data_IF_655270885336
#
_entry.id   IF_655270885336
#
_cell.length_a   1.000
_cell.length_b   1.000
_cell.length_c   1.000
_cell.angle_alpha   90.00
_cell.angle_beta   90.00
_cell.angle_gamma   90.00
#
_symmetry.space_group_name_H-M   'P 1'
#
loop_
_entity.id
_entity.type
_entity.pdbx_description
1 polymer ?
#
# COMPACT_ATOMS: atom_id res chain seq x y z
N UNK A 1 -9.49 -13.35 -0.16
CA UNK A 1 -9.24 -14.88 -0.80
C UNK A 1 -10.33 -15.13 -2.14
N UNK A 2 -10.20 -15.96 -2.61
CA UNK A 2 -11.03 -16.61 -4.03
C UNK A 2 -11.83 -17.24 -3.77
N UNK A 3 -13.56 -16.73 -4.38
CA UNK A 3 -14.51 -17.74 -4.03
C UNK A 3 -14.93 -18.85 -5.03
N UNK A 4 -14.60 -18.41 -6.13
CA UNK A 4 -14.60 -19.93 -7.33
C UNK A 4 -14.88 -18.74 -8.72
N UNK A 5 -15.00 -19.74 -9.96
CA UNK A 5 -15.39 -18.98 -11.20
C UNK A 5 -16.76 -19.37 -11.43
N UNK A 6 -17.71 -18.35 -12.00
CA UNK A 6 -19.02 -18.05 -12.56
C UNK A 6 -18.95 -17.46 -13.73
N UNK A 7 -19.84 -18.60 -14.43
CA UNK A 7 -19.84 -18.12 -16.28
C UNK A 7 -18.49 -17.79 -16.70
N UNK A 8 -17.11 -18.13 -16.45
CA UNK A 8 -15.87 -17.64 -16.54
C UNK A 8 -15.42 -16.80 -16.11
N UNK A 9 -15.99 -16.02 -15.42
CA UNK A 9 -15.64 -14.83 -14.19
C UNK A 9 -14.79 -15.31 -13.17
N UNK A 10 -14.16 -14.71 -12.91
CA UNK A 10 -13.18 -15.17 -11.49
C UNK A 10 -14.02 -14.50 -10.15
N UNK A 11 -13.89 -14.96 -9.30
CA UNK A 11 -14.37 -14.00 -8.18
C UNK A 11 -14.06 -14.37 -6.78
N UNK A 12 -13.24 -12.91 -6.03
CA UNK A 12 -13.07 -12.98 -4.78
C UNK A 12 -14.61 -13.21 -3.65
N UNK A 13 -14.13 -13.17 -2.20
CA UNK A 13 -15.09 -13.76 -1.32
C UNK A 13 -15.77 -11.83 -1.56
N UNK A 14 -14.82 -11.00 -1.27
CA UNK A 14 -14.85 -9.45 -1.23
C UNK A 14 -15.85 -8.71 -2.57
N UNK A 15 -15.54 -9.22 -3.97
CA UNK A 15 -15.99 -8.86 -4.99
C UNK A 15 -17.75 -9.27 -5.24
N UNK A 16 -17.61 -10.72 -4.87
CA UNK A 16 -18.95 -11.32 -4.80
C UNK A 16 -20.05 -10.64 -3.73
N UNK A 17 -19.22 -10.45 -2.47
CA UNK A 17 -20.38 -9.37 -1.69
C UNK A 17 -20.84 -8.15 -2.32
N UNK A 18 -19.91 -7.56 -2.53
CA UNK A 18 -20.63 -6.46 -3.08
C UNK A 18 -21.37 -6.43 -4.62
N UNK A 19 -21.03 -7.41 -5.53
CA UNK A 19 -22.10 -7.19 -6.28
C UNK A 19 -22.95 -7.83 -5.97
N UNK A 20 -23.75 -9.21 -5.08
CA UNK A 20 -24.33 -9.21 -4.46
C UNK A 20 -25.29 -8.06 -3.87
N UNK A 21 -24.77 -7.09 -3.21
CA UNK A 21 -25.41 -5.93 -2.87
C UNK A 21 -25.80 -5.17 -3.62
N UNK A 22 -24.97 -4.65 -4.57
CA UNK A 22 -24.87 -4.09 -5.59
C UNK A 22 -26.47 -4.41 -6.56
N UNK A 23 -26.49 -5.70 -6.54
CA UNK A 23 -27.88 -6.49 -7.60
C UNK A 23 -29.03 -6.27 -6.70
N UNK A 24 -28.64 -6.18 -4.92
CA UNK A 24 -30.23 -6.55 -4.38
C UNK A 24 -30.74 -5.24 -4.27
N UNK A 25 -30.00 -3.74 -4.61
CA UNK A 25 -30.51 -2.76 -3.89
C UNK A 25 -30.35 -1.72 -4.98
N UNK A 26 -29.48 -2.06 -5.98
CA UNK A 26 -29.58 -0.84 -7.31
C UNK A 26 -30.99 -0.77 -7.96
N UNK A 27 -31.44 0.78 -8.34
CA UNK A 27 -32.85 0.92 -9.50
C UNK A 27 -32.28 -0.12 -10.59
N UNK A 28 -33.69 -0.12 -11.43
CA UNK A 28 -32.87 -0.26 -13.38
C UNK A 28 -32.30 0.35 -13.33
N UNK A 29 -32.28 1.79 -13.18
CA UNK A 29 -31.30 2.49 -13.78
C UNK A 29 -30.07 2.22 -13.60
N UNK A 30 -29.85 2.09 -12.42
CA UNK A 30 -28.20 2.19 -12.06
C UNK A 30 -27.97 0.72 -12.58
N UNK A 31 -28.55 -0.24 -12.56
CA UNK A 31 -28.09 -0.96 -13.36
C UNK A 31 -28.29 -1.39 -14.84
N UNK A 32 -28.77 -0.80 -15.46
CA UNK A 32 -28.99 -0.26 -16.98
C UNK A 32 -27.76 0.48 -16.75
N UNK A 33 -27.20 1.74 -16.11
CA UNK A 33 -26.11 2.68 -16.21
C UNK A 33 -24.75 1.61 -16.08
N UNK A 34 -24.85 0.42 -14.99
CA UNK A 34 -23.78 -0.12 -15.28
C UNK A 34 -23.76 -1.01 -16.80
N UNK A 35 -24.19 -0.81 -17.24
CA UNK A 35 -24.40 -1.41 -18.95
C UNK A 35 -25.09 -2.91 -18.86
N UNK A 36 -25.71 -3.13 -18.10
CA UNK A 36 -26.81 -4.07 -18.08
C UNK A 36 -27.65 -4.77 -18.95
N UNK A 37 -27.75 -5.45 -19.74
CA UNK A 37 -28.74 -5.69 -20.77
C UNK A 37 -29.99 -5.78 -19.98
N UNK A 38 -31.08 -4.61 -20.77
CA UNK A 38 -32.24 -4.60 -19.83
C UNK A 38 -33.26 -5.47 -19.83
N UNK A 39 -32.63 -7.24 -20.66
CA UNK A 39 -33.62 -8.86 -20.46
C UNK A 39 -33.19 -9.11 -18.74
N UNK A 40 -31.36 -8.94 -18.55
CA UNK A 40 -30.77 -9.36 -17.02
C UNK A 40 -31.46 -8.50 -16.00
N UNK A 41 -31.24 -7.51 -16.26
CA UNK A 41 -31.78 -6.21 -15.18
C UNK A 41 -33.47 -6.98 -14.97
N UNK A 42 -34.17 -6.96 -15.63
CA UNK A 42 -35.50 -7.49 -15.39
C UNK A 42 -35.39 -8.78 -14.70
N UNK A 43 -34.98 -9.65 -15.24
CA UNK A 43 -34.31 -11.23 -14.33
C UNK A 43 -33.57 -10.70 -12.74
N UNK A 44 -33.06 -10.01 -12.81
CA UNK A 44 -31.97 -9.57 -11.46
C UNK A 44 -33.38 -9.24 -10.56
N UNK A 45 -33.38 -7.67 -11.10
CA UNK A 45 -34.72 -7.11 -10.26
C UNK A 45 -36.04 -8.54 -10.00
N UNK A 46 -36.57 -9.23 -10.25
CA UNK A 46 -37.26 -9.66 -10.48
C UNK A 46 -37.13 -11.63 -9.50
N UNK A 47 -35.82 -11.51 -9.23
CA UNK A 47 -34.93 -12.52 -8.64
C UNK A 47 -34.89 -12.32 -6.90
N UNK A 48 -34.89 -11.25 -6.58
CA UNK A 48 -34.67 -10.33 -5.29
C UNK A 48 -35.44 -11.03 -4.03
N UNK A 49 -34.60 -10.76 -2.96
CA UNK A 49 -33.22 -11.24 -2.88
C UNK A 49 -32.52 -12.47 -3.69
N UNK A 50 -31.14 -11.80 -4.13
CA UNK A 50 -30.33 -12.66 -4.99
C UNK A 50 -29.40 -13.00 -3.76
N UNK A 51 -28.74 -14.34 -3.44
CA UNK A 51 -28.68 -15.25 -2.01
C UNK A 51 -26.97 -15.43 -2.27
N UNK A 52 -26.73 -16.19 -3.63
CA UNK A 52 -25.47 -15.83 -3.80
C UNK A 52 -24.98 -16.19 -5.45
N UNK A 53 -23.77 -15.99 -5.84
CA UNK A 53 -23.12 -15.13 -7.05
C UNK A 53 -23.58 -16.95 -8.03
N UNK A 54 -23.83 -17.92 -7.47
CA UNK A 54 -24.24 -18.94 -8.48
C UNK A 54 -25.80 -19.01 -8.94
N UNK A 55 -26.44 -18.64 -7.84
CA UNK A 55 -27.71 -17.99 -8.13
C UNK A 55 -28.41 -16.78 -8.92
N UNK A 56 -27.06 -15.52 -8.66
CA UNK A 56 -26.75 -14.84 -10.14
C UNK A 56 -26.62 -15.27 -11.13
N UNK A 57 -25.19 -15.95 -11.15
CA UNK A 57 -25.09 -16.75 -12.63
C UNK A 57 -26.25 -17.64 -13.15
N UNK A 58 -27.01 -18.00 -12.46
CA UNK A 58 -28.26 -18.92 -13.14
C UNK A 58 -28.98 -18.33 -13.80
N UNK A 59 -29.27 -16.86 -13.24
CA UNK A 59 -30.48 -15.84 -13.93
C UNK A 59 -30.42 -15.92 -15.45
N UNK A 60 -32.01 -16.10 -15.78
CA UNK A 60 -32.19 -15.70 -17.46
C UNK A 60 -31.51 -14.63 -17.78
N UNK A 61 -30.72 -14.90 -18.84
CA UNK A 61 -29.58 -13.88 -19.43
C UNK A 61 -28.66 -13.47 -18.61
N UNK A 62 -28.40 -13.66 -17.60
CA UNK A 62 -27.28 -13.29 -16.78
C UNK A 62 -26.23 -14.21 -17.58
N UNK A 63 -25.22 -14.19 -17.87
CA UNK A 63 -24.10 -14.86 -18.37
C UNK A 63 -22.82 -13.92 -18.59
N UNK A 64 -21.80 -14.51 -18.84
CA UNK A 64 -20.48 -13.53 -18.84
C UNK A 64 -19.99 -12.37 -18.38
N UNK A 65 -20.96 -11.90 -19.96
CA UNK A 65 -20.72 -10.04 -20.09
C UNK A 65 -21.39 -10.00 -18.78
N UNK A 66 -22.66 -10.12 -17.87
CA UNK A 66 -23.00 -9.71 -17.35
C UNK A 66 -22.79 -9.56 -16.35
N UNK A 67 -21.75 -10.53 -15.94
CA UNK A 67 -21.05 -10.67 -14.47
C UNK A 67 -19.87 -10.03 -14.57
N UNK A 68 -19.59 -9.77 -15.68
CA UNK A 68 -18.31 -8.96 -15.99
C UNK A 68 -18.44 -7.21 -15.75
N UNK A 69 -20.07 -6.82 -16.12
CA UNK A 69 -20.36 -5.83 -16.39
C UNK A 69 -21.00 -5.55 -14.91
N UNK A 70 -21.11 -6.34 -13.95
CA UNK A 70 -21.64 -6.16 -12.97
C UNK A 70 -20.34 -5.71 -11.93
N UNK A 71 -19.67 -7.05 -12.32
CA UNK A 71 -18.15 -6.43 -11.34
C UNK A 71 -17.57 -5.33 -11.47
N UNK A 72 -17.47 -5.14 -12.81
CA UNK A 72 -16.81 -3.38 -13.14
C UNK A 72 -17.53 -2.78 -12.71
N UNK A 73 -19.34 -2.59 -12.38
CA UNK A 73 -19.88 -1.19 -11.89
C UNK A 73 -19.64 -1.78 -9.96
N UNK A 74 -19.25 -2.78 -9.36
CA UNK A 74 -19.23 -2.76 -8.17
C UNK A 74 -17.72 -2.53 -7.71
N UNK A 75 -16.59 -2.54 -9.09
CA UNK A 75 -15.18 -2.40 -8.84
C UNK A 75 -15.10 -0.86 -8.40
N UNK A 76 -14.15 -1.47 -7.21
CA UNK A 76 -13.52 -0.36 -6.85
C UNK A 76 -12.49 0.33 -7.75
N UNK A 77 -13.22 1.78 -7.92
CA UNK A 77 -12.31 2.28 -8.68
C UNK A 77 -10.67 2.13 -8.57
N UNK A 78 -9.93 1.50 -9.30
CA UNK A 78 -8.74 0.49 -9.55
C UNK A 78 -7.49 1.93 -8.71
N UNK A 79 -7.45 2.09 -7.80
CA UNK A 79 -7.07 3.20 -7.10
C UNK A 79 -5.48 2.50 -7.17
N UNK A 80 -4.17 3.12 -7.38
CA UNK A 80 -2.85 3.06 -8.05
C UNK A 80 -2.64 3.62 -9.24
N UNK A 81 -3.25 4.28 -10.13
CA UNK A 81 -2.62 4.81 -11.58
C UNK A 81 -2.22 5.88 -10.99
N UNK A 82 -1.13 6.31 -11.73
CA UNK A 82 -0.02 7.84 -11.82
C UNK A 82 -0.95 8.38 -12.23
N UNK A 83 -1.04 9.68 -11.29
CA UNK A 83 -2.08 10.92 -11.92
C UNK A 83 -1.17 12.51 -11.76
N UNK A 84 -1.49 13.46 -12.62
CA UNK A 84 -0.73 14.78 -13.07
C UNK A 84 -1.83 15.79 -12.27
N UNK A 85 -3.17 15.16 -11.90
CA UNK A 85 -4.23 16.01 -11.81
C UNK A 85 -5.58 14.72 -11.34
N UNK A 86 -6.67 15.73 -10.64
CA UNK A 86 -7.71 14.91 -10.23
C UNK A 86 -8.47 14.32 -11.55
N UNK A 87 -8.07 14.94 -12.51
CA UNK A 87 -8.93 14.70 -13.73
C UNK A 87 -8.56 13.65 -14.09
N UNK A 88 -7.56 12.88 -13.91
CA UNK A 88 -7.12 11.86 -14.96
C UNK A 88 -7.47 10.72 -13.92
N UNK A 89 -7.90 10.89 -12.96
CA UNK A 89 -8.32 9.69 -12.00
C UNK A 89 -9.77 9.62 -11.72
N UNK A 90 -10.37 8.31 -12.10
CA UNK A 90 -11.36 7.72 -12.06
C UNK A 90 -12.20 8.12 -11.19
N UNK A 91 -13.70 8.41 -11.67
CA UNK A 91 -14.78 8.82 -10.63
C UNK A 91 -14.55 8.71 -9.17
N UNK A 92 -14.76 9.60 -8.13
CA UNK A 92 -14.23 9.33 -6.64
C UNK A 92 -13.44 9.42 -6.24
N UNK A 93 -12.15 9.13 -7.33
CA UNK A 93 -10.65 8.82 -6.92
C UNK A 93 -10.12 10.51 -6.38
N UNK A 94 -9.28 10.61 -5.66
CA UNK A 94 -8.23 12.07 -6.28
C UNK A 94 -6.96 11.65 -5.91
N UNK A 95 -6.23 12.41 -6.66
CA UNK A 95 -4.45 12.52 -7.04
C UNK A 95 -3.67 13.29 -5.99
N UNK A 96 -3.68 12.23 -5.51
CA UNK A 96 -2.92 12.61 -4.00
C UNK A 96 -1.25 11.95 -4.08
N UNK A 97 -0.84 12.58 -2.68
CA UNK A 97 0.66 11.99 -2.60
C UNK A 97 1.75 12.57 -3.69
N UNK A 98 1.77 14.05 -3.80
CA UNK A 98 2.60 14.42 -4.64
C UNK A 98 3.79 14.82 -3.80
N UNK A 99 5.06 14.20 -4.31
CA UNK A 99 6.20 14.82 -3.80
C UNK A 99 6.45 15.98 -3.98
N UNK A 100 7.57 16.93 -3.57
CA UNK A 100 7.85 18.42 -3.88
C UNK A 100 8.96 17.77 -4.99
N UNK A 101 8.86 18.73 -6.16
CA UNK A 101 9.25 19.13 -7.25
C UNK A 101 8.83 17.78 -8.30
N UNK A 102 7.73 16.84 -7.75
CA UNK A 102 7.35 16.30 -8.52
C UNK A 102 5.90 16.91 -9.04
N UNK A 103 5.61 16.29 -10.43
CA UNK A 103 4.26 17.13 -10.74
C UNK A 103 2.88 15.52 -10.31
N UNK A 104 3.14 14.59 -10.11
CA UNK A 104 2.45 13.21 -10.06
C UNK A 104 2.40 12.34 -8.78
N UNK A 105 1.25 12.30 -8.73
CA UNK A 105 0.94 11.59 -7.65
C UNK A 105 0.08 9.98 -7.80
N UNK A 106 -0.52 9.69 -7.02
CA UNK A 106 -1.38 8.33 -7.24
C UNK A 106 -3.08 8.80 -7.34
N UNK A 107 -3.50 7.75 -7.72
CA UNK A 107 -5.47 7.95 -7.81
C UNK A 107 -5.92 6.96 -6.53
N UNK A 108 -6.17 8.12 -5.60
CA UNK A 108 -6.93 6.87 -4.38
C UNK A 108 -7.77 7.33 -4.05
N UNK A 109 -8.81 6.80 -3.50
CA UNK A 109 -10.36 6.59 -3.11
C UNK A 109 -9.96 6.96 -1.67
N UNK A 110 -10.09 8.59 -1.18
CA UNK A 110 -10.18 9.26 -0.04
C UNK A 110 -11.74 9.39 0.27
N UNK A 111 -12.33 8.29 -0.14
CA UNK A 111 -13.56 8.71 0.95
C UNK A 111 -14.22 7.75 2.27
N UNK A 112 -14.68 8.28 2.87
CA UNK A 112 -14.73 8.00 4.43
C UNK A 112 -15.54 6.41 4.35
N UNK A 113 -14.99 5.35 5.18
CA UNK A 113 -15.37 4.03 5.64
C UNK A 113 -15.72 4.08 6.62
N UNK A 114 -16.81 3.05 6.92
CA UNK A 114 -17.15 2.24 8.25
C UNK A 114 -15.69 1.79 9.15
N UNK A 115 -15.52 1.88 10.42
CA UNK A 115 -14.65 1.55 10.88
C UNK A 115 -12.81 2.61 10.86
N UNK A 116 -12.54 3.55 10.02
CA UNK A 116 -12.18 4.24 10.15
C UNK A 116 -11.35 5.01 11.10
N UNK A 117 -10.04 5.06 11.50
CA UNK A 117 -9.86 5.27 12.72
C UNK A 117 -10.60 4.21 13.61
N UNK A 118 -10.81 3.30 13.73
CA UNK A 118 -10.95 2.69 14.90
C UNK A 118 -9.97 1.18 15.45
N UNK A 119 -9.78 1.30 17.26
CA UNK A 119 -8.43 0.80 17.40
C UNK A 119 -8.35 -0.79 16.86
N UNK A 120 -7.25 -1.04 16.43
CA UNK A 120 -6.60 -2.18 16.06
C UNK A 120 -5.27 -3.03 16.42
N UNK A 121 -5.58 -4.48 16.48
CA UNK A 121 -4.17 -4.88 16.72
C UNK A 121 -3.40 -5.44 15.73
N UNK A 122 -4.13 -5.71 14.51
CA UNK A 122 -4.05 -6.85 13.33
C UNK A 122 -4.69 -5.87 12.52
N UNK A 123 -4.61 -6.04 11.06
CA UNK A 123 -5.46 -5.78 9.91
C UNK A 123 -6.91 -6.35 9.56
N UNK A 124 -6.96 -7.81 10.39
CA UNK A 124 -8.28 -8.35 10.77
C UNK A 124 -9.08 -7.59 11.26
N UNK A 125 -8.48 -6.86 11.99
CA UNK A 125 -9.64 -5.96 13.33
C UNK A 125 -10.19 -5.21 12.00
N UNK A 126 -9.63 -4.64 11.47
CA UNK A 126 -10.48 -3.45 10.43
C UNK A 126 -11.33 -3.88 9.26
N UNK A 127 -12.13 -3.51 9.13
CA UNK A 127 -13.10 -2.97 7.66
C UNK A 127 -12.61 -3.36 6.53
N UNK A 128 -13.55 -3.83 5.35
CA UNK A 128 -12.83 -3.70 4.27
C UNK A 128 -12.10 -2.75 3.68
N UNK A 129 -10.87 -3.12 3.07
CA UNK A 129 -10.38 -2.02 2.50
C UNK A 129 -9.53 -1.03 3.62
N UNK A 130 -9.57 -1.08 4.91
CA UNK A 130 -8.84 -1.05 5.74
C UNK A 130 -7.71 -2.05 6.21
N UNK A 131 -6.64 -1.31 6.69
CA UNK A 131 -5.52 -2.23 7.76
C UNK A 131 -5.19 -0.95 8.62
N UNK A 132 -4.55 -2.01 9.40
CA UNK A 132 -4.16 -1.64 10.99
C UNK A 132 -2.69 -0.69 10.82
N UNK A 133 -2.50 0.01 11.26
CA UNK A 133 -1.50 1.41 10.90
C UNK A 133 -0.97 1.42 12.22
N UNK A 134 0.04 2.06 12.45
CA UNK A 134 0.76 2.74 13.48
C UNK A 134 1.22 2.00 14.87
N UNK A 135 1.54 0.92 14.46
CA UNK A 135 1.69 -0.32 15.84
C UNK A 135 2.58 -0.31 16.09
N UNK A 136 3.73 -0.02 15.44
CA UNK A 136 5.23 0.35 16.03
C UNK A 136 5.43 1.53 16.79
N UNK A 137 4.72 2.47 16.65
CA UNK A 137 5.06 3.24 17.77
C UNK A 137 3.85 3.95 18.57
N UNK A 138 2.14 3.57 18.82
CA UNK A 138 1.53 3.25 20.03
C UNK A 138 0.89 2.68 20.72
N UNK A 139 1.75 1.04 20.41
CA UNK A 139 1.12 -0.01 20.97
C UNK A 139 0.22 -0.36 20.48
N UNK A 140 -1.15 0.15 20.50
CA UNK A 140 -1.56 -0.25 19.41
C UNK A 140 -2.14 0.50 18.23
N UNK A 141 -2.69 0.05 17.43
CA UNK A 141 -2.64 0.58 15.82
C UNK A 141 -4.18 1.79 15.42
N UNK A 142 -4.79 1.74 14.47
CA UNK A 142 -6.06 2.13 14.41
C UNK A 142 -6.13 2.08 12.22
N UNK A 143 -7.40 1.52 12.30
CA UNK A 143 -7.73 1.43 11.04
C UNK A 143 -7.62 2.90 10.29
N UNK A 144 -7.02 2.46 9.07
CA UNK A 144 -6.80 3.83 7.99
C UNK A 144 -6.97 3.19 6.36
N UNK A 145 -7.17 3.60 5.67
CA UNK A 145 -7.13 3.19 4.09
C UNK A 145 -5.98 2.17 3.69
N UNK A 146 -6.27 1.01 2.57
CA UNK A 146 -5.42 0.14 2.72
C UNK A 146 -4.24 0.73 2.15
N UNK A 147 -4.34 1.86 0.76
CA UNK A 147 -3.57 2.46 0.17
C UNK A 147 -2.19 3.34 1.37
N UNK A 148 -2.81 3.57 2.07
CA UNK A 148 -1.97 4.45 3.28
C UNK A 148 -0.77 3.96 3.87
N UNK A 149 -0.53 2.36 3.38
CA UNK A 149 0.47 1.42 3.40
C UNK A 149 0.66 1.07 2.04
N UNK A 150 2.14 1.16 1.88
CA UNK A 150 3.00 1.00 0.39
C UNK A 150 4.75 0.64 0.43
N UNK A 151 5.05 -0.15 -0.11
CA UNK A 151 6.51 -0.61 -0.09
C UNK A 151 7.46 -0.85 -1.32
N UNK A 152 8.19 0.14 -0.98
CA UNK A 152 8.81 0.55 -2.21
C UNK A 152 10.56 -0.32 -2.22
N UNK A 153 10.30 -0.91 -3.11
CA UNK A 153 11.72 -1.71 -3.22
C UNK A 153 13.20 -1.28 -3.90
N UNK A 154 14.07 -1.47 -3.59
CA UNK A 154 15.30 -0.99 -4.52
C UNK A 154 16.11 -2.16 -4.75
N UNK A 155 16.39 -2.35 -6.06
CA UNK A 155 17.66 -3.83 -6.10
C UNK A 155 18.50 -2.86 -6.84
N UNK A 156 19.77 -3.82 -6.49
CA UNK A 156 21.10 -3.70 -7.05
C UNK A 156 22.04 -3.81 -6.56
N UNK A 157 23.25 -3.98 -7.21
CA UNK A 157 24.71 -4.46 -6.13
C UNK A 157 25.27 -3.77 -5.63
N UNK A 158 25.40 -3.25 -4.38
CA UNK A 158 26.28 -1.72 -3.87
C UNK A 158 27.54 -2.39 -3.14
N UNK A 159 28.46 -2.32 -3.75
CA UNK A 159 29.92 -2.64 -2.59
C UNK A 159 30.02 -2.07 -1.74
N UNK A 160 30.41 -2.79 -0.80
CA UNK A 160 30.84 -2.16 0.84
C UNK A 160 31.94 -2.62 0.94
N UNK A 161 32.65 -1.48 0.48
CA UNK A 161 34.36 -1.72 0.65
C UNK A 161 35.34 -1.99 2.09
N UNK A 162 36.20 -2.77 1.81
CA UNK A 162 37.52 -2.85 3.31
C UNK A 162 37.99 -1.59 3.19
N UNK A 163 37.88 -0.71 3.79
CA UNK A 163 38.35 0.98 3.64
C UNK A 163 37.46 2.00 4.67
N UNK A 164 37.74 2.92 5.46
CA UNK A 164 36.74 3.54 6.32
C UNK A 164 36.93 4.64 5.71
N UNK A 165 35.36 4.96 5.64
CA UNK A 165 34.36 5.25 4.58
C UNK A 165 34.28 6.87 5.27
N UNK A 166 34.57 8.03 4.42
CA UNK A 166 34.22 9.41 4.89
C UNK A 166 32.72 10.05 4.88
N UNK A 167 32.13 9.48 4.06
CA UNK A 167 30.54 9.82 4.47
C UNK A 167 30.03 8.41 3.35
N UNK A 168 28.73 8.30 4.21
CA UNK A 168 27.53 6.88 3.38
C UNK A 168 27.26 7.39 2.27
N UNK A 169 27.57 5.93 1.68
CA UNK A 169 26.98 5.86 0.31
C UNK A 169 25.38 5.67 0.43
N UNK A 170 24.99 6.50 -0.09
CA UNK A 170 23.39 6.91 -0.23
C UNK A 170 22.68 5.83 -1.84
N UNK A 171 21.61 5.53 -1.17
CA UNK A 171 20.79 4.79 -2.13
C UNK A 171 19.37 5.02 -2.05
N UNK A 172 19.25 5.99 -3.62
CA UNK A 172 17.69 6.95 -3.36
C UNK A 172 16.44 5.76 -3.15
N UNK A 173 15.60 6.13 -3.25
CA UNK A 173 13.98 5.74 -3.26
C UNK A 173 12.93 6.82 -2.95
N UNK A 174 12.25 6.99 -4.05
CA UNK A 174 11.11 8.42 -4.14
C UNK A 174 9.87 7.40 -3.28
N UNK A 175 9.63 7.84 -2.66
CA UNK A 175 8.01 7.18 -2.08
C UNK A 175 7.06 8.72 -2.90
N UNK A 176 5.97 7.89 -2.77
CA UNK A 176 4.20 8.89 -3.83
C UNK A 176 3.19 8.22 -3.49
N UNK A 177 2.59 8.87 -3.81
CA UNK A 177 1.31 8.68 -3.31
C UNK A 177 0.80 7.66 -2.28
N UNK A 178 0.96 8.00 -1.18
CA UNK A 178 0.56 8.22 0.17
C UNK A 178 -0.36 9.49 0.87
N UNK A 179 -0.68 9.40 2.15
CA UNK A 179 -1.23 10.80 2.72
C UNK A 179 -0.43 11.51 2.99
N UNK A 180 -0.11 11.95 4.11
CA UNK A 180 1.02 13.38 4.16
C UNK A 180 1.84 13.15 5.01
N UNK A 181 1.64 12.80 6.10
CA UNK A 181 2.99 12.44 7.24
C UNK A 181 3.02 10.61 7.44
N UNK A 182 4.27 10.16 8.00
CA UNK A 182 4.37 8.88 8.28
C UNK A 182 4.18 8.93 9.62
N UNK A 183 3.67 7.31 9.53
CA UNK A 183 3.21 6.30 11.08
C UNK A 183 4.00 5.25 11.17
N UNK A 184 4.32 3.93 10.72
CA UNK A 184 5.13 3.18 10.69
C UNK A 184 6.03 2.90 9.63
N UNK A 185 7.51 3.26 10.20
CA UNK A 185 8.62 3.39 8.92
C UNK A 185 9.43 1.78 9.33
N UNK A 186 9.44 0.86 8.12
CA UNK A 186 9.96 -0.52 8.00
C UNK A 186 11.12 -0.77 7.16
N UNK A 187 12.41 -0.98 7.57
CA UNK A 187 13.39 -0.96 6.43
C UNK A 187 13.34 -2.33 6.31
N UNK A 188 13.26 -3.06 4.82
CA UNK A 188 14.15 -4.65 4.74
C UNK A 188 15.04 -4.57 4.56
N UNK A 189 16.44 -4.91 4.47
CA UNK A 189 17.55 -4.87 3.85
C UNK A 189 18.30 -6.60 3.60
N UNK A 190 19.27 -6.87 2.07
CA UNK A 190 19.34 -7.72 2.08
C UNK A 190 21.33 -7.19 2.01
N UNK A 191 21.91 -7.26 2.76
CA UNK A 191 22.74 -6.76 3.26
C UNK A 191 23.90 -8.01 3.94
N UNK A 192 25.17 -7.95 3.24
CA UNK A 192 26.14 -8.70 3.70
C UNK A 192 27.17 -7.74 4.69
N UNK A 193 28.03 -8.42 5.68
CA UNK A 193 28.79 -7.62 5.75
C UNK A 193 29.90 -8.64 6.50
N UNK A 194 31.44 -8.75 6.03
CA UNK A 194 32.10 -9.46 7.21
C UNK A 194 32.51 -8.93 8.84
N UNK A 195 32.33 -7.80 8.31
CA UNK A 195 32.70 -7.34 9.77
C UNK A 195 31.41 -6.22 10.18
N UNK A 196 30.15 -6.71 10.77
CA UNK A 196 28.94 -5.38 11.05
C UNK A 196 29.56 -4.44 12.05
N UNK A 197 30.10 -4.69 12.69
CA UNK A 197 30.88 -4.03 13.90
C UNK A 197 31.48 -2.88 13.44
N UNK A 198 32.03 -3.20 12.38
CA UNK A 198 32.15 -1.68 11.20
C UNK A 198 30.91 -0.90 10.53
N UNK A 199 29.80 -1.37 10.42
CA UNK A 199 28.99 -0.73 9.50
C UNK A 199 28.11 0.16 10.28
N UNK A 200 27.66 1.01 9.83
CA UNK A 200 26.10 2.25 9.77
C UNK A 200 25.41 1.89 9.08
N UNK A 201 24.30 1.93 9.54
CA UNK A 201 23.30 1.97 8.31
C UNK A 201 22.38 3.35 9.03
N UNK A 202 21.60 4.57 8.05
CA UNK A 202 21.26 5.17 8.36
C UNK A 202 20.11 5.59 7.98
N UNK A 203 19.03 5.78 7.80
CA UNK A 203 17.46 6.17 7.20
C UNK A 203 17.67 7.90 6.77
N UNK A 204 17.92 8.38 5.82
CA UNK A 204 17.57 10.14 5.51
C UNK A 204 15.89 10.45 5.10
N UNK A 205 15.34 10.78 5.50
CA UNK A 205 14.11 11.19 5.28
C UNK A 205 13.56 12.37 4.07
N UNK A 206 12.53 12.93 3.29
CA UNK A 206 12.69 13.13 2.05
C UNK A 206 12.84 15.10 2.48
N UNK A 207 12.30 15.02 3.79
CA UNK A 207 12.41 16.12 4.52
C UNK A 207 13.52 16.97 5.34
N UNK A 208 14.30 17.74 5.60
CA UNK A 208 15.47 18.19 6.03
C UNK A 208 16.02 17.77 7.55
N UNK A 209 15.69 17.17 8.03
CA UNK A 209 15.85 16.12 8.95
C UNK A 209 17.40 15.74 9.00
N UNK A 210 18.17 15.72 10.29
CA UNK A 210 19.57 14.21 9.80
C UNK A 210 18.85 13.22 9.65
N UNK A 211 19.53 12.49 9.08
CA UNK A 211 19.78 10.78 9.31
C UNK A 211 19.17 10.20 10.49
N UNK A 212 18.07 9.27 10.02
CA UNK A 212 18.05 8.68 11.35
C UNK A 212 19.21 7.12 11.36
N UNK A 213 19.36 6.91 12.71
CA UNK A 213 20.62 5.77 12.63
C UNK A 213 19.66 4.52 12.59
N UNK A 214 19.43 3.81 11.72
CA UNK A 214 18.91 2.31 11.98
C UNK A 214 19.89 1.09 12.32
N UNK A 215 21.28 1.39 12.27
CA UNK A 215 22.41 0.38 12.68
C UNK A 215 23.06 1.45 12.98
N UNK A 216 23.65 0.69 14.13
CA UNK A 216 25.28 1.21 14.56
C UNK A 216 26.12 0.01 15.42
N UNK A 217 26.85 -0.60 14.16
CA UNK A 217 27.72 -1.63 14.91
C UNK A 217 28.79 -1.47 15.63
N UNK A 218 29.16 -0.40 16.23
CA UNK A 218 30.07 0.04 17.05
C UNK A 218 29.63 0.65 18.58
N UNK A 219 28.26 0.15 18.64
CA UNK A 219 27.19 0.06 19.88
C UNK A 219 26.51 -1.19 20.11
N UNK A 220 26.06 -1.48 18.84
CA UNK A 220 24.97 -3.07 19.10
C UNK A 220 26.13 -4.09 18.67
N UNK A 221 25.51 -5.29 19.59
CA UNK A 221 25.83 -6.81 19.55
C UNK A 221 24.67 -7.30 19.08
N UNK A 222 25.47 -8.29 18.32
CA UNK A 222 24.80 -9.35 17.71
C UNK A 222 25.01 -9.24 16.08
N UNK A 223 24.15 -10.05 15.65
CA UNK A 223 24.35 -10.45 13.77
C UNK A 223 23.32 -8.70 13.34
N UNK A 224 24.03 -8.14 12.56
CA UNK A 224 23.41 -7.37 11.73
C UNK A 224 21.73 -7.83 11.13
N UNK A 225 20.59 -7.05 11.60
CA UNK A 225 19.26 -7.88 11.34
C UNK A 225 19.00 -7.68 10.26
N UNK A 226 17.95 -7.86 9.54
CA UNK A 226 17.25 -7.81 8.17
C UNK A 226 16.63 -7.34 8.30
N UNK A 227 15.47 -6.06 9.69
CA UNK A 227 14.61 -5.76 9.00
C UNK A 227 15.19 -4.75 10.32
N UNK A 228 14.79 -3.69 9.97
CA UNK A 228 14.56 -2.44 11.14
C UNK A 228 13.54 -1.96 11.01
N UNK A 229 12.99 -1.36 12.27
CA UNK A 229 11.37 -0.71 12.18
C UNK A 229 12.41 0.84 13.10
N UNK A 230 12.16 1.80 12.24
CA UNK A 230 12.15 3.25 13.05
C UNK A 230 11.42 3.59 13.82
N UNK A 231 11.42 4.46 14.72
CA UNK A 231 10.86 5.64 16.16
C UNK A 231 11.18 6.76 15.47
N UNK A 232 12.58 6.92 15.03
CA UNK A 232 12.86 9.07 15.46
C UNK A 232 12.63 9.45 13.83
N UNK A 233 11.75 9.27 12.74
CA UNK A 233 11.83 9.84 11.75
C UNK A 233 10.30 10.61 12.50
N UNK A 234 10.33 12.07 12.14
CA UNK A 234 9.43 12.96 12.69
C UNK A 234 8.01 12.65 12.52
N UNK A 235 6.65 12.32 12.99
CA UNK A 235 5.15 12.00 12.28
C UNK A 235 5.22 13.16 12.11
N UNK A 236 5.54 14.31 11.73
CA UNK A 236 4.89 15.33 10.95
C UNK A 236 5.65 15.62 9.62
N UNK A 237 6.43 14.64 9.45
CA UNK A 237 7.31 15.37 8.27
C UNK A 237 6.49 14.58 6.65
N UNK A 238 7.03 14.81 5.77
CA UNK A 238 6.29 14.64 4.63
C UNK A 238 7.01 12.98 4.55
N UNK A 239 5.73 12.33 3.71
CA UNK A 239 6.04 10.80 3.67
C UNK A 239 6.38 11.18 2.16
N UNK A 240 6.32 11.76 1.55
CA UNK A 240 6.36 11.65 -0.06
C UNK A 240 7.26 12.40 -0.25
N UNK A 241 8.62 11.80 -0.89
CA UNK A 241 10.08 12.51 -1.16
C UNK A 241 10.67 11.66 -1.39
N UNK A 242 11.78 11.98 -1.82
CA UNK A 242 13.24 11.07 -2.09
C UNK A 242 13.13 10.66 -0.61
N UNK A 243 13.06 9.36 -0.29
CA UNK A 243 14.86 8.72 0.84
C UNK A 243 15.52 8.41 0.04
N UNK A 244 16.77 8.42 1.35
CA UNK A 244 17.62 7.70 1.07
C UNK A 244 18.36 6.83 2.13
N UNK A 245 18.51 5.19 1.73
CA UNK A 245 18.53 4.19 2.42
C UNK A 245 20.79 4.76 2.48
N UNK A 246 21.20 4.69 3.70
CA UNK A 246 22.72 5.00 3.74
C UNK A 246 23.04 4.17 4.24
N UNK A 247 24.28 3.48 3.59
CA UNK A 247 25.40 3.04 4.27
C UNK A 247 27.05 2.97 4.77
N UNK A 248 27.26 3.14 5.77
CA UNK A 248 28.92 3.19 5.84
C UNK A 248 29.61 2.61 6.59
N UNK A 249 30.73 2.03 6.21
CA UNK A 249 32.00 1.29 6.98
C UNK A 249 32.10 2.43 7.60
N UNK A 250 32.24 2.59 8.37
CA UNK A 250 32.84 3.75 9.51
C UNK A 250 34.46 3.57 9.99
N UNK A 251 34.47 2.14 10.71
CA UNK A 251 35.65 1.59 11.11
C UNK A 251 36.31 1.04 10.06
N UNK A 252 36.20 0.66 8.81
CA UNK A 252 37.37 0.45 7.97
C UNK A 252 37.70 -1.10 7.40
N UNK A 253 37.43 -2.07 8.30
CA UNK A 253 37.45 -3.47 9.03
C UNK A 253 35.80 -4.42 7.94
N UNK A 254 36.26 -4.92 7.35
CA UNK A 254 35.19 -6.10 6.80
C UNK A 254 35.07 -5.46 5.26
N UNK A 255 34.32 -6.21 4.42
CA UNK A 255 34.04 -5.91 2.81
C UNK A 255 32.61 -6.85 2.91
N UNK A 256 31.69 -6.03 2.20
CA UNK A 256 30.18 -6.52 2.16
C UNK A 256 29.67 -5.83 0.98
N UNK A 257 28.66 -6.02 0.77
CA UNK A 257 27.70 -6.03 -0.21
C UNK A 257 25.96 -5.70 0.08
N UNK A 258 25.37 -4.57 -0.73
CA UNK A 258 23.56 -4.37 0.19
C UNK A 258 23.37 -4.81 -1.41
N UNK A 259 22.63 -5.75 -2.03
CA UNK A 259 21.98 -6.25 -3.00
C UNK A 259 20.62 -5.56 -3.26
N UNK A 260 19.69 -4.99 -2.01
CA UNK A 260 18.37 -4.20 -2.16
C UNK A 260 18.18 -3.88 -0.32
N UNK A 261 16.84 -3.07 -0.92
CA UNK A 261 16.02 -2.78 0.38
C UNK A 261 14.73 -2.82 -0.19
N UNK A 262 13.73 -3.09 1.06
CA UNK A 262 12.35 -2.65 0.55
C UNK A 262 11.95 -1.64 2.02
N UNK A 263 11.43 -0.34 1.63
CA UNK A 263 10.96 1.06 2.21
C UNK A 263 9.66 0.60 2.05
N UNK A 264 9.17 0.26 3.24
CA UNK A 264 7.89 0.19 3.59
C UNK A 264 7.38 1.24 4.83
N UNK A 265 6.24 2.08 4.29
CA UNK A 265 5.70 2.92 5.29
C UNK A 265 4.53 3.32 5.36
N UNK A 266 3.90 2.82 6.30
CA UNK A 266 2.37 3.47 6.33
C UNK A 266 2.30 5.30 6.94
N UNK A 267 1.30 5.78 6.49
CA UNK A 267 0.95 7.01 6.79
C UNK A 267 -0.71 7.78 7.25
N UNK A 268 -0.59 8.82 7.57
CA UNK A 268 -2.24 9.66 8.08
C UNK A 268 -1.90 11.41 7.21
N UNK A 269 -3.53 11.70 7.16
CA UNK A 269 -3.44 12.68 7.46
C UNK A 269 -2.84 13.42 7.91
N UNK A 270 -2.53 14.62 7.73
CA UNK A 270 -2.00 15.77 9.14
C UNK A 270 -3.26 16.39 9.69
#
# INVERSE_FOLDING_TARGET
ERLGRFDDVDFTYAEAERVLDFVNVASEDELRGASVPSRAVTSIVGARPVATVAVLADLYWVGTRTLEHLLAAVAQPAGGEVCMSNDECGAGLRCVGRPWGHDYGKCRDVSHREGFQDVCAVDADCGDGLICIAQTVYGDGYCAHDWMRDSFTVGGVGSIPAVAMTEPTAYPVLVFGQATVPEDVIVDVDITHSDPSSLWIGLQPPTGQEPVTLWDGATMTGPLPARFIDRAVYRDDSVNGEWALLVQNVAGRGEGELRGFTLTVTSRWD
#
